data_IF_963366014092
#
_entry.id   IF_963366014092
#
_cell.length_a   1.000
_cell.length_b   1.000
_cell.length_c   1.000
_cell.angle_alpha   90.00
_cell.angle_beta   90.00
_cell.angle_gamma   90.00
#
_symmetry.space_group_name_H-M   'P 1'
#
loop_
_entity.id
_entity.type
_entity.pdbx_description
1 polymer ?
#
# COMPACT_ATOMS: atom_id res chain seq x y z
N UNK A 1 24.27 -6.86 -4.15
CA UNK A 1 22.85 -6.88 -3.68
C UNK A 1 22.18 -5.28 -3.63
N UNK A 2 21.87 -5.19 -5.02
CA UNK A 2 21.56 -2.99 -5.23
C UNK A 2 20.53 -3.10 -3.31
N UNK A 3 20.50 -2.22 -3.17
CA UNK A 3 19.58 -1.39 -1.81
C UNK A 3 18.08 -0.34 -2.68
N UNK A 4 16.88 -1.03 -2.31
CA UNK A 4 15.85 -0.36 -2.22
C UNK A 4 15.40 0.46 -1.18
N UNK A 5 14.42 1.35 -1.72
CA UNK A 5 13.88 2.05 -0.73
C UNK A 5 12.15 1.80 -0.87
N UNK A 6 11.51 1.44 0.02
CA UNK A 6 10.04 1.36 -0.12
C UNK A 6 9.27 2.34 0.55
N UNK A 7 9.19 3.43 -0.10
CA UNK A 7 8.20 4.75 0.84
C UNK A 7 6.94 4.77 0.61
N UNK A 8 5.72 4.57 1.67
CA UNK A 8 4.94 4.41 1.67
C UNK A 8 3.52 5.73 1.59
N UNK A 9 2.56 6.13 1.00
CA UNK A 9 1.77 7.38 1.05
C UNK A 9 0.34 6.83 1.52
N UNK A 10 0.15 6.88 2.97
CA UNK A 10 -1.46 6.20 3.64
C UNK A 10 -2.21 7.16 3.95
N UNK A 11 -2.14 8.27 3.20
CA UNK A 11 -3.07 9.77 3.98
C UNK A 11 -1.57 10.37 4.73
N UNK A 12 -0.78 9.93 5.30
CA UNK A 12 0.74 10.49 5.46
C UNK A 12 1.85 9.83 4.71
N UNK A 13 2.80 10.90 4.57
CA UNK A 13 4.36 10.11 3.89
C UNK A 13 4.91 9.45 5.33
N UNK A 14 5.51 8.48 4.76
CA UNK A 14 5.81 7.55 5.69
C UNK A 14 7.21 7.30 4.89
N UNK A 15 8.00 7.60 4.82
CA UNK A 15 9.44 7.67 4.30
C UNK A 15 10.43 6.30 4.98
N UNK A 16 10.72 5.64 3.82
CA UNK A 16 11.84 4.89 4.06
C UNK A 16 13.21 5.21 4.51
N UNK A 17 13.56 5.71 5.62
CA UNK A 17 15.49 6.06 5.03
C UNK A 17 16.57 5.04 5.22
N UNK A 18 15.69 4.30 5.53
CA UNK A 18 16.87 2.62 5.67
C UNK A 18 17.17 1.91 4.09
N UNK A 19 15.92 1.21 4.08
CA UNK A 19 15.74 0.64 2.24
C UNK A 19 16.55 -0.79 3.03
N UNK A 20 16.35 -2.03 2.28
CA UNK A 20 16.59 -3.50 1.94
C UNK A 20 17.27 -3.55 0.86
N UNK A 21 18.23 -4.21 1.24
CA UNK A 21 19.33 -5.35 -0.20
C UNK A 21 18.85 -6.82 -0.56
N UNK A 22 18.32 -6.55 -1.72
CA UNK A 22 17.67 -7.46 -2.53
C UNK A 22 18.82 -7.63 -3.64
N UNK A 23 18.61 -9.15 -4.43
CA UNK A 23 19.47 -9.77 -5.11
C UNK A 23 19.31 -8.84 -6.56
N UNK A 24 17.96 -8.55 -6.68
CA UNK A 24 17.83 -7.35 -8.47
C UNK A 24 16.47 -7.23 -8.08
N UNK A 25 15.97 -5.97 -9.44
CA UNK A 25 14.67 -6.09 -9.31
C UNK A 25 13.60 -6.89 -9.09
N UNK A 26 13.64 -7.59 -9.37
CA UNK A 26 12.85 -8.93 -9.31
C UNK A 26 12.06 -9.25 -8.21
N UNK A 27 13.38 -9.34 -6.89
CA UNK A 27 13.53 -9.95 -6.07
C UNK A 27 12.47 -9.12 -5.14
N UNK A 28 13.18 -7.21 -5.51
CA UNK A 28 12.30 -6.22 -4.72
C UNK A 28 10.86 -6.25 -4.86
N UNK A 29 10.47 -6.43 -6.24
CA UNK A 29 8.95 -6.04 -6.89
C UNK A 29 8.40 -7.56 -5.89
N UNK A 30 8.56 -8.87 -5.70
CA UNK A 30 8.33 -9.44 -4.90
C UNK A 30 8.11 -9.36 -3.56
N UNK A 31 8.96 -8.36 -2.84
CA UNK A 31 9.20 -7.80 -1.45
C UNK A 31 8.22 -6.31 -1.45
N UNK A 32 7.90 -5.92 -2.24
CA UNK A 32 7.06 -4.86 -2.51
C UNK A 32 5.41 -5.16 -2.26
N UNK A 33 5.37 -6.24 -2.88
CA UNK A 33 3.96 -6.84 -2.98
C UNK A 33 4.13 -7.29 -1.44
N UNK A 34 4.48 -8.45 -0.60
CA UNK A 34 4.42 -9.02 0.21
C UNK A 34 4.50 -7.88 1.60
N UNK A 35 5.71 -6.82 1.76
CA UNK A 35 5.61 -6.11 2.43
C UNK A 35 4.45 -4.87 2.62
N UNK A 36 3.61 -4.43 1.67
CA UNK A 36 1.99 -4.02 1.46
C UNK A 36 0.77 -4.98 2.07
N UNK A 37 1.10 -6.28 1.40
CA UNK A 37 0.32 -6.96 2.16
C UNK A 37 0.08 -6.82 3.96
N UNK A 38 1.64 -6.84 4.43
CA UNK A 38 1.83 -7.16 5.78
C UNK A 38 1.36 -5.67 6.55
N UNK A 39 1.48 -4.39 5.71
CA UNK A 39 1.18 -3.50 6.73
C UNK A 39 -0.08 -3.14 6.20
N UNK A 40 -0.85 -3.30 5.09
CA UNK A 40 -2.07 -3.44 4.77
C UNK A 40 -3.01 -4.02 5.95
N UNK A 41 -2.72 -5.57 6.23
CA UNK A 41 -3.40 -6.30 7.20
C UNK A 41 -3.21 -5.98 8.56
N UNK A 42 -2.33 -4.81 8.78
CA UNK A 42 -2.18 -3.83 10.15
C UNK A 42 -3.11 -2.78 10.41
N UNK A 43 -3.54 -2.44 9.37
CA UNK A 43 -4.73 -0.97 9.41
C UNK A 43 -5.90 -1.14 8.60
N UNK A 44 -6.27 -1.84 8.80
CA UNK A 44 -8.05 -2.02 7.49
C UNK A 44 -8.59 -0.69 7.75
N UNK A 45 -8.74 -0.33 9.12
CA UNK A 45 -9.66 0.60 9.07
C UNK A 45 -9.60 1.65 8.14
N UNK A 46 -7.73 1.87 8.42
CA UNK A 46 -7.38 3.15 7.99
C UNK A 46 -6.96 3.29 6.29
N UNK A 47 -7.08 2.15 6.05
CA UNK A 47 -6.84 1.90 4.77
C UNK A 47 -8.45 2.02 3.87
N UNK A 48 -9.56 1.78 4.87
CA UNK A 48 -10.85 1.77 4.52
C UNK A 48 -11.30 4.01 3.80
N UNK A 49 -10.57 4.31 4.94
CA UNK A 49 -10.66 5.74 4.95
C UNK A 49 -9.47 6.56 4.36
N UNK A 50 -8.56 5.83 3.92
CA UNK A 50 -7.32 6.48 3.17
C UNK A 50 -7.98 6.70 1.55
N UNK A 51 -7.86 7.87 0.41
CA UNK A 51 -8.39 8.25 -0.64
C UNK A 51 -7.55 7.24 -1.74
N UNK A 52 -6.47 6.90 -1.27
CA UNK A 52 -5.49 5.69 -2.15
C UNK A 52 -4.45 5.80 -1.19
N UNK A 53 -3.97 4.75 -1.22
CA UNK A 53 -2.87 4.33 -0.25
C UNK A 53 -1.63 3.39 -1.53
N UNK A 54 -0.04 3.97 -1.55
CA UNK A 54 0.49 4.06 -2.49
C UNK A 54 1.59 3.66 -1.63
N UNK A 55 3.23 2.61 -2.59
CA UNK A 55 4.39 2.27 -2.18
C UNK A 55 5.18 2.65 -3.07
N UNK A 56 5.87 3.69 -3.00
CA UNK A 56 6.68 4.17 -4.45
C UNK A 56 8.10 3.06 -3.98
N UNK A 57 9.15 2.63 -4.82
CA UNK A 57 10.28 2.08 -4.85
C UNK A 57 10.79 3.08 -4.93
N UNK A 58 12.04 2.95 -4.87
CA UNK A 58 13.83 3.70 -5.19
C UNK A 58 14.63 2.54 -5.17
N UNK A 59 15.85 3.30 -6.34
CA UNK A 59 16.68 2.85 -6.12
C UNK A 59 18.00 4.10 -5.13
N UNK A 60 19.04 3.48 -5.08
CA UNK A 60 19.76 3.68 -4.33
C UNK A 60 20.06 5.57 -4.45
N UNK A 61 20.02 5.97 -5.70
CA UNK A 61 20.02 7.31 -6.24
C UNK A 61 18.71 7.86 -5.45
N UNK A 62 18.00 7.12 -4.84
CA UNK A 62 16.24 7.75 -5.38
C UNK A 62 15.96 8.17 -6.31
N UNK A 63 15.88 7.31 -6.82
CA UNK A 63 14.87 7.36 -8.56
C UNK A 63 14.23 6.52 -8.56
N UNK A 64 12.83 6.55 -8.67
CA UNK A 64 11.89 5.85 -8.92
C UNK A 64 11.58 4.44 -9.91
N UNK A 65 11.25 3.68 -9.49
CA UNK A 65 11.46 2.07 -10.24
C UNK A 65 10.05 2.22 -10.32
N UNK A 66 9.54 1.74 -9.61
CA UNK A 66 7.99 1.32 -9.75
C UNK A 66 6.89 1.95 -8.51
N UNK A 67 5.53 1.67 -8.78
CA UNK A 67 4.90 1.77 -7.38
C UNK A 67 3.70 1.09 -7.86
N UNK A 68 3.32 0.86 -6.57
CA UNK A 68 2.07 0.45 -6.09
C UNK A 68 0.94 0.89 -5.24
N UNK A 69 -0.50 0.77 -6.00
CA UNK A 69 -1.34 1.70 -5.72
C UNK A 69 -2.59 0.87 -5.31
N UNK A 70 -2.99 0.91 -4.11
CA UNK A 70 -4.54 -0.07 -3.64
C UNK A 70 -5.20 0.89 -3.60
N UNK A 71 -6.75 0.83 -3.94
CA UNK A 71 -7.91 1.87 -3.69
C UNK A 71 -9.13 0.73 -3.17
N UNK A 72 -9.27 1.65 -2.24
CA UNK A 72 -10.86 1.03 -1.58
C UNK A 72 -11.99 1.62 -1.71
N UNK A 73 -13.11 0.83 -2.39
CA UNK A 73 -14.20 1.69 -2.70
C UNK A 73 -15.62 1.26 -2.11
N UNK A 74 -15.86 1.68 -1.37
CA UNK A 74 -17.73 1.44 -1.03
C UNK A 74 -18.59 1.94 -2.26
N UNK A 75 -18.86 0.85 -2.76
CA UNK A 75 -19.86 0.95 -4.07
C UNK A 75 -21.84 1.15 -3.63
N UNK A 76 -21.69 1.19 -2.11
CA UNK A 76 -22.88 1.68 -1.58
C UNK A 76 -24.00 0.37 -2.21
N UNK A 77 -24.05 -0.36 -1.54
CA UNK A 77 -25.41 -1.59 -1.51
C UNK A 77 -25.50 -2.26 -0.45
N UNK A 78 -26.11 -1.26 0.78
CA UNK A 78 -27.04 -1.90 2.00
C UNK A 78 -28.28 -0.82 1.84
N UNK A 79 -29.48 -1.34 0.82
CA UNK A 79 -31.06 -0.90 1.04
C UNK A 79 -31.10 -1.18 2.41
N UNK A 80 -31.36 -0.43 3.78
CA UNK A 80 -32.13 -0.97 4.45
C UNK A 80 -33.18 -1.87 3.96
N UNK A 81 -33.73 -2.98 4.48
CA UNK A 81 -34.65 -3.91 3.98
C UNK A 81 -35.92 -3.17 4.91
N UNK A 82 -36.85 -2.70 4.61
CA UNK A 82 -37.47 -2.06 5.49
C UNK A 82 -38.20 -2.74 5.73
N UNK A 83 -38.38 -2.97 7.32
CA UNK A 83 -39.37 -3.91 8.00
C UNK A 83 -40.65 -3.93 7.99
N UNK A 84 -41.56 -5.00 7.56
CA UNK A 84 -42.62 -4.77 7.23
C UNK A 84 -43.33 -4.34 8.80
N UNK A 85 -44.33 -3.34 8.79
CA UNK A 85 -44.85 -2.68 9.92
C UNK A 85 -45.92 -4.02 10.09
N UNK A 86 -46.34 -4.05 11.33
CA UNK A 86 -47.27 -5.25 12.19
C UNK A 86 -47.33 -4.50 13.43
#
# INVERSE_FOLDING_TARGET
MPRYFFDIVDGEDLPDAQGSMHADLAAARVEAVRYAAEVLKEMPERFWNCEQWTMSVYDYNRLPLFTLKFLAEDLGRISPQADPVS
#
